data_IF_968377933263
#
_entry.id   IF_968377933263
#
_cell.length_a   1.000
_cell.length_b   1.000
_cell.length_c   1.000
_cell.angle_alpha   90.00
_cell.angle_beta   90.00
_cell.angle_gamma   90.00
#
_symmetry.space_group_name_H-M   'P 1'
#
loop_
_entity.id
_entity.type
_entity.pdbx_description
1 polymer ?
#
# COMPACT_ATOMS: atom_id res chain seq x y z
N UNK A 1 -40.66 57.01 -38.69
CA UNK A 1 -39.36 57.28 -38.63
C UNK A 1 -38.87 56.14 -37.31
N UNK A 2 -39.25 55.02 -37.74
CA UNK A 2 -38.89 53.95 -36.57
C UNK A 2 -37.26 53.84 -36.72
N UNK A 3 -36.13 53.98 -35.82
CA UNK A 3 -35.05 53.64 -35.79
C UNK A 3 -35.27 52.10 -35.18
N UNK A 4 -34.65 51.01 -35.05
CA UNK A 4 -34.61 49.73 -34.20
C UNK A 4 -33.60 49.99 -34.48
N UNK A 5 -32.62 50.67 -32.92
CA UNK A 5 -31.91 50.20 -32.48
C UNK A 5 -31.65 48.59 -32.15
N UNK A 6 -30.83 47.32 -32.91
CA UNK A 6 -30.65 46.33 -32.82
C UNK A 6 -29.81 46.06 -31.34
N UNK A 7 -30.07 46.11 -30.47
CA UNK A 7 -28.89 45.92 -29.63
C UNK A 7 -28.40 43.59 -29.22
N UNK A 8 -26.91 43.88 -30.50
CA UNK A 8 -26.51 42.69 -30.09
C UNK A 8 -25.73 42.50 -28.82
N UNK A 9 -26.36 41.42 -28.07
CA UNK A 9 -25.53 40.74 -26.70
C UNK A 9 -24.87 40.09 -27.21
N UNK A 10 -23.87 40.49 -27.12
CA UNK A 10 -22.28 39.54 -27.14
C UNK A 10 -22.24 38.56 -26.08
N UNK A 11 -22.75 37.61 -25.62
CA UNK A 11 -22.37 36.79 -24.55
C UNK A 11 -20.93 35.69 -24.75
N UNK A 12 -20.12 36.98 -24.11
CA UNK A 12 -19.15 35.86 -24.09
C UNK A 12 -19.00 34.68 -22.96
N UNK A 13 -18.94 33.23 -23.27
CA UNK A 13 -18.71 32.17 -22.89
C UNK A 13 -17.61 32.32 -22.47
N UNK A 14 -17.43 32.55 -20.86
CA UNK A 14 -15.94 32.04 -20.16
C UNK A 14 -16.22 30.59 -20.56
N UNK A 15 -15.12 29.58 -21.19
CA UNK A 15 -15.16 28.32 -20.98
C UNK A 15 -13.87 28.15 -19.97
N UNK A 16 -14.57 27.92 -18.87
CA UNK A 16 -13.93 27.71 -17.35
C UNK A 16 -13.00 26.26 -17.53
N UNK A 17 -11.79 26.26 -18.35
CA UNK A 17 -10.69 25.49 -18.55
C UNK A 17 -10.65 24.61 -16.64
N UNK A 18 -11.18 23.61 -16.49
CA UNK A 18 -10.96 22.74 -15.19
C UNK A 18 -9.99 22.12 -15.87
N UNK A 19 -8.37 22.55 -14.91
CA UNK A 19 -7.45 22.15 -14.92
C UNK A 19 -7.64 21.03 -14.17
N UNK A 20 -7.92 19.43 -14.35
CA UNK A 20 -7.81 18.64 -13.47
C UNK A 20 -6.28 18.87 -12.66
N UNK A 21 -5.91 18.42 -11.31
CA UNK A 21 -4.64 18.61 -11.17
C UNK A 21 -3.80 17.26 -11.53
N UNK A 22 -2.64 17.00 -12.38
CA UNK A 22 -2.38 16.00 -12.87
C UNK A 22 -1.96 15.00 -11.56
N UNK A 23 -2.08 13.91 -11.21
CA UNK A 23 -1.78 13.10 -10.54
C UNK A 23 -0.22 13.09 -10.26
N UNK A 24 0.49 14.16 -9.05
CA UNK A 24 1.85 14.32 -8.81
C UNK A 24 2.58 13.60 -7.40
N UNK A 25 3.40 13.93 -6.92
CA UNK A 25 3.86 13.30 -6.12
C UNK A 25 3.06 13.29 -4.56
N UNK A 26 2.42 13.97 -4.47
CA UNK A 26 1.65 14.38 -3.64
C UNK A 26 0.75 12.72 -3.22
N UNK A 27 -0.13 12.59 -4.72
CA UNK A 27 -0.66 11.41 -4.45
C UNK A 27 -0.37 9.85 -4.28
N UNK A 28 1.03 9.70 -4.62
CA UNK A 28 1.89 8.61 -3.95
C UNK A 28 2.57 8.98 -2.83
N UNK A 29 2.93 9.90 -2.02
CA UNK A 29 2.78 9.70 -0.58
C UNK A 29 1.72 9.44 0.18
N UNK A 30 0.68 10.11 -0.16
CA UNK A 30 -0.96 9.35 0.19
C UNK A 30 -0.93 7.91 0.43
N UNK A 31 -0.84 7.46 -0.87
CA UNK A 31 -0.92 6.22 -1.23
C UNK A 31 -0.19 5.28 -0.22
N UNK A 32 0.82 6.24 0.09
CA UNK A 32 2.50 5.06 0.84
C UNK A 32 1.92 4.82 1.92
N UNK A 33 1.34 6.59 2.49
CA UNK A 33 1.15 6.43 4.04
C UNK A 33 -0.08 5.51 4.46
N UNK A 34 -0.83 5.18 3.58
CA UNK A 34 -2.19 4.30 3.61
C UNK A 34 -1.05 2.68 3.62
N UNK A 35 -0.37 2.76 2.73
CA UNK A 35 0.11 1.46 2.72
C UNK A 35 0.90 1.11 3.74
N UNK A 36 1.92 2.56 4.54
CA UNK A 36 2.99 2.34 5.74
C UNK A 36 1.75 1.83 6.74
N UNK A 37 0.06 2.51 7.09
CA UNK A 37 -0.41 2.23 7.65
C UNK A 37 -1.51 1.20 8.41
N UNK A 38 -1.59 0.70 6.55
CA UNK A 38 -1.98 -1.48 6.46
C UNK A 38 -0.73 -2.25 6.89
N UNK A 39 0.86 -1.83 6.68
CA UNK A 39 1.56 -2.74 7.16
C UNK A 39 2.34 -2.92 8.36
N UNK A 40 1.87 -1.61 8.73
CA UNK A 40 2.16 -1.74 10.61
C UNK A 40 1.27 -2.60 10.92
N UNK A 41 0.18 -2.48 11.13
CA UNK A 41 -1.31 -3.39 11.19
C UNK A 41 -0.52 -4.99 11.17
N UNK A 42 -0.12 -5.76 10.09
CA UNK A 42 0.22 -7.25 9.92
C UNK A 42 1.56 -7.06 10.35
N UNK A 43 2.65 -6.06 10.76
CA UNK A 43 4.06 -6.13 11.27
C UNK A 43 3.82 -6.39 12.54
N UNK A 44 2.78 -5.34 13.35
CA UNK A 44 2.51 -6.21 14.67
C UNK A 44 2.12 -7.18 14.77
N UNK A 45 1.13 -7.75 13.87
CA UNK A 45 0.40 -9.27 14.19
C UNK A 45 1.63 -10.37 13.86
N UNK A 46 2.69 -10.07 12.96
CA UNK A 46 3.29 -11.13 12.51
C UNK A 46 4.20 -11.15 13.47
N UNK A 47 4.73 -9.95 14.25
CA UNK A 47 5.53 -10.32 15.25
C UNK A 47 5.05 -11.15 16.61
N UNK A 48 3.53 -10.75 17.03
CA UNK A 48 2.90 -11.50 17.51
C UNK A 48 2.81 -12.72 17.61
N UNK A 49 2.58 -13.46 16.32
CA UNK A 49 1.98 -14.93 16.06
C UNK A 49 3.62 -15.35 15.21
N UNK A 50 4.20 -15.00 14.35
CA UNK A 50 5.12 -15.69 13.44
C UNK A 50 6.50 -15.91 14.38
N UNK A 51 6.73 -14.98 14.74
CA UNK A 51 8.31 -14.85 14.94
C UNK A 51 8.00 -15.99 16.56
N UNK A 52 6.72 -16.43 17.12
CA UNK A 52 6.53 -17.24 18.11
C UNK A 52 6.19 -18.71 17.84
N UNK A 53 6.01 -18.70 16.64
CA UNK A 53 5.93 -20.05 15.87
C UNK A 53 6.92 -20.91 15.41
N UNK A 54 7.36 -22.13 15.65
CA UNK A 54 7.89 -23.00 15.14
C UNK A 54 7.92 -23.06 13.37
N UNK A 55 7.27 -22.99 12.97
CA UNK A 55 6.86 -23.06 11.34
C UNK A 55 7.89 -21.91 10.83
N UNK A 56 7.70 -20.70 11.34
CA UNK A 56 8.55 -19.11 11.30
C UNK A 56 9.85 -19.37 12.31
N UNK A 57 10.04 -20.58 12.79
CA UNK A 57 11.46 -20.08 13.81
C UNK A 57 13.11 -19.56 12.56
N UNK A 58 12.99 -19.97 11.06
CA UNK A 58 14.11 -19.87 10.46
C UNK A 58 14.07 -18.14 10.25
N UNK A 59 12.85 -17.23 10.20
CA UNK A 59 12.25 -16.35 9.73
C UNK A 59 12.70 -15.49 10.76
N UNK A 60 12.97 -14.09 10.24
CA UNK A 60 12.92 -12.84 10.87
C UNK A 60 12.20 -12.05 9.84
N UNK A 61 11.12 -10.43 10.17
CA UNK A 61 10.69 -9.48 9.82
C UNK A 61 11.55 -8.20 10.17
N UNK A 62 11.74 -7.96 8.77
CA UNK A 62 12.25 -6.06 8.56
C UNK A 62 11.32 -5.62 7.93
N UNK A 63 10.81 -4.71 8.75
CA UNK A 63 9.97 -3.73 8.34
C UNK A 63 10.95 -2.49 7.27
N UNK A 64 10.15 -2.06 5.94
CA UNK A 64 10.65 -1.01 5.55
C UNK A 64 9.60 -0.16 5.06
N UNK A 65 9.28 0.99 5.78
CA UNK A 65 8.14 1.62 5.84
C UNK A 65 8.49 3.39 5.81
N UNK A 66 9.65 3.85 5.08
CA UNK A 66 9.97 4.40 4.17
C UNK A 66 8.39 5.42 3.23
N UNK A 67 8.23 6.27 3.03
CA UNK A 67 7.22 7.11 2.70
C UNK A 67 7.42 7.44 0.91
N UNK A 68 8.69 7.42 0.88
CA UNK A 68 9.39 7.80 -0.70
C UNK A 68 9.84 7.10 -1.55
N UNK A 69 9.67 5.85 -0.81
CA UNK A 69 9.66 4.72 -1.50
C UNK A 69 8.47 3.64 -1.63
N UNK A 70 8.10 2.29 -2.27
CA UNK A 70 7.35 1.86 -2.09
C UNK A 70 7.27 0.93 -0.55
N UNK A 71 6.74 1.21 0.39
CA UNK A 71 6.76 0.75 1.79
C UNK A 71 6.65 -0.79 1.69
N UNK A 72 7.21 -1.72 2.31
CA UNK A 72 7.35 -3.17 2.51
C UNK A 72 7.65 -3.56 3.65
N UNK A 73 7.40 -5.10 3.88
CA UNK A 73 7.88 -5.56 4.96
C UNK A 73 8.59 -7.41 4.22
N UNK A 74 10.16 -7.15 5.17
CA UNK A 74 10.69 -8.04 4.26
C UNK A 74 11.02 -9.19 5.04
N UNK A 75 10.40 -10.65 4.95
CA UNK A 75 10.99 -11.86 5.56
C UNK A 75 11.82 -12.25 5.06
N UNK A 76 12.92 -12.24 6.08
CA UNK A 76 14.27 -12.73 5.82
C UNK A 76 14.88 -13.53 6.78
N UNK A 77 15.96 -14.80 6.25
CA UNK A 77 16.43 -16.10 7.19
C UNK A 77 16.82 -15.08 8.56
N UNK A 78 16.68 -15.50 9.33
CA UNK A 78 16.54 -15.24 10.86
C UNK A 78 18.11 -15.08 11.25
N UNK A 79 18.34 -13.60 11.81
CA UNK A 79 19.93 -13.09 12.24
C UNK A 79 20.70 -13.18 10.90
N UNK A 80 20.33 -13.11 9.76
CA UNK A 80 21.13 -12.67 8.41
C UNK A 80 20.41 -11.16 7.76
N UNK A 81 20.33 -10.36 8.25
CA UNK A 81 19.05 -8.92 7.75
C UNK A 81 19.68 -8.49 6.14
N UNK A 82 21.08 -8.65 5.72
CA UNK A 82 22.19 -8.76 4.53
C UNK A 82 21.41 -9.89 3.42
N UNK A 83 20.97 -10.73 3.66
CA UNK A 83 20.25 -12.13 2.67
C UNK A 83 18.96 -11.58 2.03
N UNK A 84 19.10 -12.42 0.99
CA UNK A 84 17.74 -12.24 0.13
C UNK A 84 16.45 -12.43 0.56
N UNK A 85 15.22 -10.99 0.33
CA UNK A 85 14.06 -11.57 1.02
C UNK A 85 13.67 -12.89 0.52
N UNK A 86 12.78 -13.55 1.62
CA UNK A 86 12.38 -14.80 1.42
C UNK A 86 10.75 -14.81 0.96
N UNK A 87 10.08 -13.51 0.98
CA UNK A 87 8.81 -12.93 0.70
C UNK A 87 8.96 -11.48 1.46
N UNK A 88 8.53 -10.87 0.62
CA UNK A 88 8.47 -9.18 0.27
C UNK A 88 6.82 -9.40 0.58
N UNK A 89 6.45 -8.04 1.19
CA UNK A 89 5.15 -8.07 1.59
C UNK A 89 4.66 -6.75 1.37
N UNK A 90 3.91 -6.22 0.42
CA UNK A 90 3.45 -5.15 -0.04
C UNK A 90 1.79 -4.56 0.15
N UNK A 91 1.25 -3.46 0.26
CA UNK A 91 0.50 -3.32 0.94
C UNK A 91 -0.59 -2.00 0.17
N UNK A 92 -1.68 -1.95 0.21
CA UNK A 92 -2.45 -0.98 -0.21
C UNK A 92 -3.60 -0.67 0.73
N UNK A 93 -4.80 0.05 0.99
CA UNK A 93 -5.98 0.57 1.54
C UNK A 93 -6.32 -0.95 2.05
N UNK A 94 -6.60 -1.33 3.08
CA UNK A 94 -7.32 -2.60 3.74
C UNK A 94 -6.87 -3.98 3.09
N UNK A 95 -5.45 -4.26 2.06
CA UNK A 95 -5.15 -5.21 1.26
C UNK A 95 -3.44 -5.17 1.48
N UNK A 96 -3.49 -6.45 1.26
CA UNK A 96 -1.94 -7.05 1.68
C UNK A 96 -1.54 -8.13 0.48
N UNK A 97 -0.42 -8.40 0.09
CA UNK A 97 -0.08 -9.23 -0.88
C UNK A 97 1.42 -9.73 -1.17
N UNK A 98 1.98 -10.82 -0.90
CA UNK A 98 3.15 -11.25 -1.22
C UNK A 98 4.09 -11.79 -2.28
N UNK A 99 5.39 -11.61 -2.46
CA UNK A 99 5.57 -12.18 -3.25
C UNK A 99 6.90 -12.57 -3.00
N UNK A 100 7.84 -13.52 -4.10
CA UNK A 100 9.18 -14.44 -3.30
C UNK A 100 8.73 -15.66 -3.37
N UNK A 101 10.23 -16.22 -2.46
CA UNK A 101 10.60 -17.90 -2.88
C UNK A 101 9.44 -18.26 -1.99
N UNK A 102 8.93 -18.12 -0.47
CA UNK A 102 7.94 -18.86 0.01
C UNK A 102 6.61 -19.10 -0.42
N UNK A 103 6.17 -18.08 -1.69
CA UNK A 103 4.76 -17.81 -2.56
C UNK A 103 4.72 -19.26 -2.95
N UNK A 104 5.92 -20.23 -3.32
CA UNK A 104 5.93 -21.68 -3.92
C UNK A 104 5.83 -22.68 -2.71
N UNK A 105 6.14 -22.45 -1.34
CA UNK A 105 6.66 -23.15 -0.07
C UNK A 105 5.18 -23.34 0.77
N UNK A 106 5.32 -24.27 1.44
CA UNK A 106 4.11 -25.33 2.12
C UNK A 106 3.63 -24.12 3.17
N UNK A 107 4.55 -22.74 3.47
CA UNK A 107 3.67 -21.67 4.01
C UNK A 107 3.04 -20.31 3.33
N UNK A 108 3.17 -21.02 1.81
CA UNK A 108 2.40 -19.53 1.28
C UNK A 108 1.21 -19.04 1.49
N UNK A 109 0.12 -20.42 1.61
CA UNK A 109 -1.19 -20.52 2.17
C UNK A 109 -1.45 -19.99 3.53
N UNK A 110 -0.90 -19.92 4.83
CA UNK A 110 -0.69 -19.29 5.47
C UNK A 110 0.16 -17.91 5.79
N UNK A 111 0.65 -17.34 5.01
CA UNK A 111 1.08 -16.33 4.94
C UNK A 111 0.48 -15.35 4.32
N UNK A 112 -0.39 -16.27 2.94
CA UNK A 112 -1.48 -15.10 2.42
C UNK A 112 -3.02 -15.29 3.41
N UNK A 113 -3.53 -16.27 4.01
CA UNK A 113 -4.61 -16.05 5.01
C UNK A 113 -4.16 -14.84 6.32
N UNK A 114 -2.90 -15.07 6.18
CA UNK A 114 -3.14 -14.23 7.93
C UNK A 114 -2.62 -12.54 7.43
N UNK A 115 -1.84 -12.12 6.64
CA UNK A 115 -1.53 -11.26 5.91
C UNK A 115 -2.84 -10.05 5.64
N UNK A 116 -3.45 -11.24 5.18
CA UNK A 116 -5.10 -10.49 4.42
C UNK A 116 -5.76 -10.28 5.45
N UNK A 117 -6.01 -11.19 6.61
CA UNK A 117 -7.12 -10.74 7.38
C UNK A 117 -6.42 -9.80 8.46
N UNK A 118 -5.08 -9.54 8.77
CA UNK A 118 -4.23 -8.38 9.27
C UNK A 118 -4.66 -7.32 8.81
N UNK A 119 -4.27 -7.23 7.42
CA UNK A 119 -4.60 -6.21 6.71
C UNK A 119 -5.79 -5.69 6.92
N UNK A 120 -6.99 -6.26 6.50
CA UNK A 120 -8.35 -5.74 6.80
C UNK A 120 -8.90 -5.42 8.18
N UNK A 121 -7.88 -5.16 8.88
CA UNK A 121 -8.03 -5.37 10.55
C UNK A 121 -8.17 -6.21 11.54
N UNK A 122 -7.98 -7.31 11.15
CA UNK A 122 -8.37 -8.71 11.84
C UNK A 122 -7.39 -8.93 12.57
N UNK A 123 -7.30 -9.19 13.76
CA UNK A 123 -6.35 -9.84 14.76
C UNK A 123 -6.04 -11.03 15.43
N UNK A 124 -5.32 -11.32 16.03
CA UNK A 124 -4.70 -12.90 16.36
C UNK A 124 -4.25 -13.73 15.59
N UNK A 125 -3.83 -15.20 15.94
CA UNK A 125 -2.60 -16.02 15.23
C UNK A 125 -3.96 -17.13 14.62
#
# INVERSE_FOLDING_TARGET
MNKNSLILVLMSGLAMSACSPAAGPASSISSNLVAVSTLQRVNSQAHACWLKDNEFASYGIVPELDTTSTPRLLIIPRGKPQSLPQAVIVASAGNAQFYGPLSTSPLAGRINSDISRWASGGTGC
#
